data_IF_589067181584
#
_entry.id   IF_589067181584
#
_cell.length_a   1.000
_cell.length_b   1.000
_cell.length_c   1.000
_cell.angle_alpha   90.00
_cell.angle_beta   90.00
_cell.angle_gamma   90.00
#
_symmetry.space_group_name_H-M   'P 1'
#
loop_
_entity.id
_entity.type
_entity.pdbx_description
1 polymer ?
#
# COMPACT_ATOMS: atom_id res chain seq x y z
N UNK A 1 15.20 12.87 3.23
CA UNK A 1 14.63 12.46 2.11
C UNK A 1 13.36 11.88 2.04
N UNK A 2 12.17 12.32 1.46
CA UNK A 2 10.62 11.81 1.33
C UNK A 2 10.89 10.19 0.59
N UNK A 3 10.02 9.64 1.17
CA UNK A 3 9.67 8.54 0.58
C UNK A 3 8.75 8.30 -0.27
N UNK A 4 8.83 8.87 -2.02
CA UNK A 4 7.83 9.78 -2.16
C UNK A 4 7.02 8.70 -3.30
N UNK A 5 7.41 7.53 -3.28
CA UNK A 5 6.54 6.65 -3.90
C UNK A 5 5.29 5.64 -3.69
N UNK A 6 5.04 5.52 -2.25
CA UNK A 6 4.44 5.09 -1.83
C UNK A 6 3.33 5.21 -1.40
N UNK A 7 2.22 4.52 -1.84
CA UNK A 7 0.96 4.96 -2.42
C UNK A 7 -0.33 4.00 -1.73
N UNK A 8 -1.26 4.48 -1.36
CA UNK A 8 -2.64 3.63 -0.74
C UNK A 8 -3.78 3.57 -1.35
N UNK A 9 -4.39 2.35 -1.61
CA UNK A 9 -5.83 2.69 -2.80
C UNK A 9 -6.74 1.76 -1.95
N UNK A 10 -7.82 2.05 -1.62
CA UNK A 10 -9.31 1.38 -1.09
C UNK A 10 -9.65 0.48 -2.40
N UNK A 11 -9.67 -0.71 -1.87
CA UNK A 11 -10.90 -1.76 -2.43
C UNK A 11 -11.51 -2.46 -1.98
N UNK A 12 -12.82 -2.12 -1.63
CA UNK A 12 -14.24 -2.18 -1.17
C UNK A 12 -13.53 -1.90 0.21
N UNK A 13 -13.42 -3.64 1.00
CA UNK A 13 -12.96 -3.19 2.16
C UNK A 13 -11.45 -3.58 2.33
N UNK A 14 -10.69 -3.53 1.59
CA UNK A 14 -9.83 -3.74 1.98
C UNK A 14 -9.04 -2.50 1.78
N UNK A 15 -7.74 -2.89 2.15
CA UNK A 15 -6.32 -1.32 1.36
C UNK A 15 -5.35 -2.01 1.36
N UNK A 16 -4.73 -1.99 0.31
CA UNK A 16 -3.44 -1.91 -0.59
C UNK A 16 -2.75 -0.80 -0.38
N UNK A 17 -1.29 -1.26 0.45
CA UNK A 17 -0.25 -0.45 0.26
C UNK A 17 0.80 -0.98 -0.71
N UNK A 18 1.26 0.66 -1.81
CA UNK A 18 2.02 -0.41 -2.69
C UNK A 18 2.79 0.53 -2.90
N UNK A 19 4.17 0.42 -3.53
CA UNK A 19 5.10 1.34 -4.56
C UNK A 19 5.01 1.17 -5.79
N UNK A 20 5.38 2.16 -6.86
CA UNK A 20 5.79 2.18 -7.83
C UNK A 20 6.30 2.79 -8.23
N UNK A 21 7.36 1.76 -8.73
CA UNK A 21 8.64 2.07 -9.77
C UNK A 21 8.27 2.60 -10.93
N UNK A 22 8.48 3.69 -11.56
CA UNK A 22 8.47 4.15 -13.33
C UNK A 22 9.31 3.78 -13.43
N UNK A 23 10.61 4.05 -13.28
CA UNK A 23 11.86 3.57 -14.26
C UNK A 23 12.03 2.07 -14.79
N UNK A 24 11.62 1.04 -13.40
CA UNK A 24 11.74 0.07 -13.65
C UNK A 24 10.38 -0.80 -14.10
N UNK A 25 9.63 0.06 -14.34
CA UNK A 25 7.80 -0.26 -14.29
C UNK A 25 7.61 -1.24 -13.55
N UNK A 26 8.17 -1.08 -12.02
CA UNK A 26 7.60 -2.23 -11.26
C UNK A 26 6.23 -1.43 -10.36
N UNK A 27 5.41 -2.71 -10.62
CA UNK A 27 4.55 -2.17 -8.96
C UNK A 27 4.78 -3.13 -7.99
N UNK A 28 5.06 -2.60 -6.72
CA UNK A 28 5.42 -3.89 -5.67
C UNK A 28 4.34 -3.17 -4.60
N UNK A 29 3.95 -4.42 -4.41
CA UNK A 29 2.65 -4.38 -2.77
C UNK A 29 3.32 -4.85 -1.88
N UNK A 30 2.97 -3.83 -0.83
CA UNK A 30 3.55 -4.23 0.48
C UNK A 30 2.65 -5.01 1.45
N UNK A 31 1.43 -4.60 1.26
CA UNK A 31 0.34 -4.67 2.23
C UNK A 31 -1.10 -5.10 1.72
N UNK A 32 -2.07 -5.93 1.71
CA UNK A 32 -2.99 -6.51 1.65
C UNK A 32 -3.92 -6.10 2.76
N UNK A 33 -4.49 -6.03 3.34
CA UNK A 33 -5.51 -6.57 4.46
C UNK A 33 -6.68 -5.61 4.61
N UNK A 34 -7.51 -5.86 5.60
CA UNK A 34 -9.37 -5.52 5.61
C UNK A 34 -8.66 -4.02 6.73
N UNK A 35 -9.55 -3.46 6.23
CA UNK A 35 -9.86 -1.96 6.84
C UNK A 35 -9.66 -2.22 8.38
N UNK A 36 -10.45 -3.30 9.19
CA UNK A 36 -10.13 -3.29 10.31
C UNK A 36 -8.80 -4.01 11.28
N UNK A 37 -8.04 -5.01 10.44
CA UNK A 37 -7.10 -4.92 11.06
C UNK A 37 -5.81 -4.56 11.03
N UNK A 38 -5.62 -2.80 10.61
CA UNK A 38 -5.06 -2.01 10.75
C UNK A 38 -4.77 -1.58 11.56
N UNK A 39 -5.88 -1.44 13.01
CA UNK A 39 -6.03 -0.94 13.80
C UNK A 39 -5.42 -1.84 15.25
N UNK A 40 -6.51 -2.97 15.16
CA UNK A 40 -5.72 -4.35 16.07
C UNK A 40 -4.25 -4.76 16.55
N UNK A 41 -3.44 -4.46 15.92
CA UNK A 41 -1.98 -4.48 16.20
C UNK A 41 -1.43 -3.73 16.67
N UNK A 42 -2.08 -2.43 17.13
CA UNK A 42 -1.25 -1.62 18.65
C UNK A 42 -1.24 -2.44 19.75
#
# INVERSE_FOLDING_TARGET
KGRKDLYKIRVGDYRIIYRVDKENKIVSVHLVDKRERVYDRQ
#
